data_IF_033333200051
#
_entry.id   IF_033333200051
#
_cell.length_a   1.000
_cell.length_b   1.000
_cell.length_c   1.000
_cell.angle_alpha   90.00
_cell.angle_beta   90.00
_cell.angle_gamma   90.00
#
_symmetry.space_group_name_H-M   'P 1'
#
loop_
_entity.id
_entity.type
_entity.pdbx_description
1 polymer ?
#
# COMPACT_ATOMS: atom_id res chain seq x y z
N UNK A 1 27.19 -2.52 -2.77
CA UNK A 1 26.52 -1.60 -1.59
C UNK A 1 25.89 -0.84 -2.25
N UNK A 2 25.35 -0.59 -3.30
CA UNK A 2 24.24 0.36 -3.36
C UNK A 2 22.37 0.35 -3.07
N UNK A 3 22.30 -0.37 -3.19
CA UNK A 3 21.15 -1.37 -3.43
C UNK A 3 20.46 -1.26 -2.03
N UNK A 4 21.37 -1.79 -1.14
CA UNK A 4 21.17 -1.52 -0.03
C UNK A 4 20.50 -0.21 1.22
N UNK A 5 21.35 0.89 0.61
CA UNK A 5 20.93 1.84 0.98
C UNK A 5 19.28 2.14 0.22
N UNK A 6 19.33 2.39 -1.26
CA UNK A 6 18.35 2.54 -1.47
C UNK A 6 17.01 1.90 -0.92
N UNK A 7 17.29 0.61 -0.61
CA UNK A 7 16.03 -0.70 0.38
C UNK A 7 16.14 0.73 1.43
N UNK A 8 16.63 1.24 2.17
CA UNK A 8 16.69 1.63 3.44
C UNK A 8 16.26 2.77 3.31
N UNK A 9 16.62 3.67 2.18
CA UNK A 9 15.82 5.25 2.11
C UNK A 9 14.48 4.78 1.87
N UNK A 10 14.44 3.62 0.95
CA UNK A 10 13.01 3.63 0.51
C UNK A 10 11.95 3.20 1.64
N UNK A 11 12.04 2.34 2.72
CA UNK A 11 11.93 2.24 4.44
C UNK A 11 11.44 3.50 5.16
N UNK A 12 12.54 4.13 5.19
CA UNK A 12 12.65 5.06 5.79
C UNK A 12 11.36 6.61 5.06
N UNK A 13 11.53 6.20 3.69
CA UNK A 13 10.84 7.26 3.18
C UNK A 13 8.93 6.99 2.98
N UNK A 14 9.07 5.62 3.18
CA UNK A 14 7.86 4.92 3.08
C UNK A 14 6.82 4.90 4.63
N UNK A 15 7.83 4.66 6.23
CA UNK A 15 7.44 4.97 7.08
C UNK A 15 7.11 6.12 7.39
N UNK A 16 7.83 7.52 7.09
CA UNK A 16 7.76 9.00 7.07
C UNK A 16 5.82 9.11 6.48
N UNK A 17 6.10 8.74 5.10
CA UNK A 17 4.46 9.00 4.91
C UNK A 17 3.83 8.50 5.68
N UNK A 18 3.64 7.49 6.15
CA UNK A 18 2.58 6.53 7.03
C UNK A 18 2.78 7.49 7.96
N UNK A 19 3.83 7.93 9.00
CA UNK A 19 3.40 8.85 9.96
C UNK A 19 2.71 9.86 9.90
N UNK A 20 3.03 10.96 8.78
CA UNK A 20 2.46 11.90 7.75
C UNK A 20 1.05 11.27 7.53
N UNK A 21 0.57 10.78 7.51
CA UNK A 21 -0.91 10.19 6.90
C UNK A 21 -1.79 9.76 8.54
N UNK A 22 -0.75 9.71 9.43
CA UNK A 22 -1.34 9.03 10.58
C UNK A 22 -1.85 10.45 11.63
N UNK A 23 -0.88 11.28 11.31
CA UNK A 23 -1.30 12.87 11.97
C UNK A 23 -2.37 13.77 11.20
N UNK A 24 -2.63 13.37 9.83
CA UNK A 24 -3.46 14.22 9.17
C UNK A 24 -5.59 13.82 10.17
N UNK A 25 -6.08 14.39 10.65
CA UNK A 25 -7.16 14.10 11.31
C UNK A 25 -8.11 14.31 10.30
N UNK A 26 -8.28 13.31 9.59
CA UNK A 26 -9.03 13.00 8.40
C UNK A 26 -10.35 12.16 9.02
N UNK A 27 -11.55 12.51 8.65
CA UNK A 27 -13.07 11.95 9.19
C UNK A 27 -13.34 10.51 8.35
N UNK A 28 -12.58 10.51 7.57
CA UNK A 28 -12.19 9.26 6.51
C UNK A 28 -10.99 8.15 6.75
N UNK A 29 -11.32 7.00 7.54
CA UNK A 29 -10.13 6.04 8.34
C UNK A 29 -9.30 5.94 7.15
N UNK A 30 -7.49 6.20 7.09
CA UNK A 30 -6.68 5.95 6.27
C UNK A 30 -6.67 4.79 5.38
N UNK A 31 -7.09 3.47 6.23
CA UNK A 31 -7.17 2.14 5.76
C UNK A 31 -8.32 2.19 4.69
N UNK A 32 -9.24 3.18 4.46
CA UNK A 32 -10.24 3.35 3.14
C UNK A 32 -9.70 3.64 1.80
N UNK A 33 -8.46 4.10 1.95
CA UNK A 33 -7.79 4.98 0.96
C UNK A 33 -7.24 4.02 0.16
N UNK A 34 -7.62 3.70 -1.20
CA UNK A 34 -6.56 2.60 -1.84
C UNK A 34 -4.98 2.89 -1.99
N UNK A 35 -4.74 4.26 -2.28
CA UNK A 35 -3.18 4.50 -1.72
C UNK A 35 -2.51 3.95 -0.70
N UNK A 36 -3.36 3.95 0.60
CA UNK A 36 -2.57 3.35 1.70
C UNK A 36 -1.90 1.80 1.20
N UNK A 37 -2.86 1.11 0.69
CA UNK A 37 -2.63 -0.33 0.34
C UNK A 37 -1.93 -0.77 -0.63
N UNK A 38 -1.75 0.27 -1.84
CA UNK A 38 -0.66 0.16 -2.35
C UNK A 38 1.04 0.52 -1.81
N UNK A 39 1.12 1.37 -1.46
CA UNK A 39 2.11 2.08 -0.26
C UNK A 39 2.47 0.57 0.88
N UNK A 40 1.34 -0.02 1.65
CA UNK A 40 1.72 -1.10 2.34
C UNK A 40 1.99 -2.14 1.62
N UNK A 41 1.53 -2.47 0.16
CA UNK A 41 1.61 -3.80 -0.48
C UNK A 41 3.66 -3.70 -0.98
N UNK A 42 3.79 -2.31 -0.98
CA UNK A 42 5.18 -1.99 -2.13
C UNK A 42 6.26 -2.08 -0.68
N UNK A 43 5.78 -1.94 0.51
CA UNK A 43 6.94 -2.21 1.99
C UNK A 43 7.17 -3.40 1.95
N UNK A 44 5.85 -4.19 1.86
CA UNK A 44 6.43 -5.34 2.67
C UNK A 44 7.29 -6.20 1.24
N UNK A 45 6.96 -6.16 0.14
CA UNK A 45 7.72 -6.58 -0.60
C UNK A 45 9.08 -6.11 -0.23
N UNK A 46 9.35 -4.75 -0.55
CA UNK A 46 10.54 -4.23 -0.44
C UNK A 46 10.85 -4.71 0.84
N UNK A 47 10.95 -4.87 2.02
CA UNK A 47 11.25 -5.48 3.36
C UNK A 47 11.35 -6.77 3.05
N UNK A 48 10.25 -7.78 2.62
CA UNK A 48 10.72 -8.82 2.68
C UNK A 48 12.12 -9.37 1.78
N UNK A 49 12.19 -9.09 0.29
CA UNK A 49 12.94 -8.93 -0.32
C UNK A 49 14.07 -8.34 0.16
N UNK A 50 14.38 -7.49 0.91
CA UNK A 50 15.74 -7.24 1.17
C UNK A 50 16.35 -7.76 2.66
N UNK A 51 15.15 -8.83 3.39
CA UNK A 51 15.47 -9.68 4.72
C UNK A 51 16.10 -11.03 3.95
N UNK A 52 15.28 -11.37 2.75
CA UNK A 52 15.99 -12.67 2.18
C UNK A 52 17.12 -12.17 1.25
N UNK A 53 17.89 -10.89 1.11
CA UNK A 53 18.81 -10.76 0.53
C UNK A 53 19.72 -10.64 1.28
N UNK A 54 19.59 -9.87 2.78
CA UNK A 54 21.04 -10.10 3.52
C UNK A 54 20.62 -11.64 4.40
N UNK A 55 19.62 -12.52 3.99
CA UNK A 55 19.79 -13.90 4.35
C UNK A 55 20.58 -14.97 3.59
N UNK A 56 20.45 -14.28 2.28
CA UNK A 56 21.60 -15.32 1.41
C UNK A 56 22.20 -14.84 1.26
N UNK A 57 22.92 -14.08 1.65
CA UNK A 57 24.51 -13.32 1.92
C UNK A 57 25.10 -14.16 2.95
N UNK A 58 24.46 -14.34 3.87
CA UNK A 58 25.17 -14.89 5.51
C UNK A 58 25.26 -17.07 5.09
N UNK A 59 24.35 -17.47 4.28
CA UNK A 59 24.59 -18.48 3.71
C UNK A 59 24.81 -19.15 2.91
N UNK A 60 26.01 -18.89 2.02
CA UNK A 60 26.30 -19.53 0.59
C UNK A 60 26.52 -20.89 0.08
N UNK A 61 26.64 -21.72 1.39
CA UNK A 61 27.43 -22.97 1.19
C UNK A 61 26.55 -24.41 1.20
N UNK A 62 25.20 -23.69 1.49
CA UNK A 62 24.19 -24.81 1.24
C UNK A 62 22.96 -25.18 0.57
N UNK A 63 22.87 -26.14 0.04
CA UNK A 63 21.91 -26.18 -1.20
C UNK A 63 20.58 -26.30 -0.36
N UNK A 64 20.58 -27.21 0.81
CA UNK A 64 19.24 -27.05 1.24
C UNK A 64 18.45 -25.20 1.57
N UNK A 65 19.53 -24.15 1.48
CA UNK A 65 19.12 -23.00 2.29
C UNK A 65 18.51 -22.37 0.48
N UNK A 66 18.91 -22.48 -0.76
CA UNK A 66 18.29 -22.22 -2.21
C UNK A 66 16.90 -22.79 -1.97
N UNK A 67 16.17 -23.90 -1.78
CA UNK A 67 14.98 -23.93 -1.29
C UNK A 67 14.57 -23.25 -0.59
N UNK A 68 14.95 -23.13 0.91
CA UNK A 68 14.44 -22.14 1.57
C UNK A 68 14.16 -21.15 1.52
N UNK A 69 14.64 -20.51 0.68
CA UNK A 69 15.00 -18.89 0.11
C UNK A 69 14.00 -18.58 -1.11
N UNK A 70 13.66 -19.76 -1.99
CA UNK A 70 13.00 -19.68 -2.86
C UNK A 70 11.29 -19.63 -2.04
N UNK A 71 11.31 -20.84 -1.50
CA UNK A 71 9.71 -20.65 -0.18
C UNK A 71 9.57 -19.10 0.15
N UNK A 72 10.73 -18.83 0.70
CA UNK A 72 10.21 -17.14 1.40
C UNK A 72 10.09 -16.18 0.54
N UNK A 73 10.50 -16.08 -0.89
CA UNK A 73 10.61 -15.17 -1.70
C UNK A 73 8.77 -15.51 -2.60
N UNK A 74 8.78 -16.74 -2.78
CA UNK A 74 7.57 -17.60 -2.67
C UNK A 74 5.77 -16.81 -1.73
N UNK A 75 6.58 -16.51 -0.45
CA UNK A 75 5.48 -15.98 0.22
C UNK A 75 5.59 -14.72 0.28
N UNK A 76 6.50 -13.67 -0.03
CA UNK A 76 6.48 -12.69 -0.36
C UNK A 76 5.62 -12.41 -1.53
N UNK A 77 5.84 -13.05 -2.59
CA UNK A 77 4.76 -12.47 -3.55
C UNK A 77 3.25 -12.71 -3.68
N UNK A 78 2.87 -13.40 -2.90
CA UNK A 78 1.75 -14.50 -2.61
C UNK A 78 0.83 -13.31 -1.68
N UNK A 79 1.70 -12.42 -0.78
CA UNK A 79 1.43 -11.14 0.46
C UNK A 79 1.47 -10.21 -0.72
N UNK A 80 2.08 -10.14 -1.35
CA UNK A 80 2.18 -9.09 -2.11
C UNK A 80 0.94 -9.04 -2.98
N UNK A 81 0.71 -9.96 -3.54
CA UNK A 81 -0.93 -10.34 -4.65
C UNK A 81 -1.93 -10.61 -3.61
N UNK A 82 -2.13 -10.72 -2.77
CA UNK A 82 -3.25 -10.37 -1.27
C UNK A 82 -3.55 -8.91 -1.32
N UNK A 83 -2.46 -8.36 -0.77
CA UNK A 83 -2.49 -6.79 -0.74
C UNK A 83 -2.99 -5.80 -1.82
N UNK A 84 -2.18 -6.77 -2.70
CA UNK A 84 -2.49 -5.81 -4.12
C UNK A 84 -4.06 -6.13 -4.37
N UNK A 85 -4.65 -6.92 -3.96
CA UNK A 85 -5.74 -7.41 -4.75
C UNK A 85 -7.16 -6.93 -3.30
N UNK A 86 -6.27 -6.59 -1.74
CA UNK A 86 -7.45 -5.96 -0.86
C UNK A 86 -7.52 -4.20 -1.59
N UNK A 87 -6.26 -3.79 -1.97
CA UNK A 87 -6.52 -2.73 -3.02
C UNK A 87 -6.76 -1.99 -3.71
N UNK A 88 -7.38 -3.20 -4.73
CA UNK A 88 -8.41 -3.21 -5.75
C UNK A 88 -9.89 -3.18 -5.40
N UNK A 89 -10.09 -4.14 -4.51
CA UNK A 89 -11.65 -4.84 -3.85
C UNK A 89 -11.96 -3.78 -3.23
N UNK A 90 -11.16 -2.59 -2.64
CA UNK A 90 -11.71 -1.13 -1.96
C UNK A 90 -12.33 -0.35 -3.05
N UNK A 91 -13.48 -0.47 -3.10
CA UNK A 91 -14.50 0.58 -3.77
C UNK A 91 -14.28 2.00 -3.41
N UNK A 92 -13.68 2.83 -4.28
CA UNK A 92 -13.23 4.10 -3.83
C UNK A 92 -14.80 4.67 -4.25
N UNK A 93 -15.34 5.00 -2.98
CA UNK A 93 -16.90 6.28 -3.04
C UNK A 93 -16.39 6.90 -4.33
N UNK A 94 -17.11 7.19 -5.44
CA UNK A 94 -16.48 8.26 -6.36
C UNK A 94 -17.07 9.54 -5.67
N UNK A 95 -16.32 10.56 -5.29
CA UNK A 95 -16.80 11.50 -4.87
C UNK A 95 -17.47 12.60 -5.74
N UNK A 96 -18.20 12.22 -7.02
CA UNK A 96 -19.18 12.81 -7.79
C UNK A 96 -20.41 12.93 -7.95
N UNK A 97 -21.31 12.58 -6.87
CA UNK A 97 -22.86 11.88 -6.57
C UNK A 97 -23.28 13.17 -5.53
N UNK A 98 -22.49 14.19 -4.68
CA UNK A 98 -23.16 14.78 -3.96
C UNK A 98 -23.32 15.98 -4.55
N UNK A 99 -23.04 16.80 -5.89
CA UNK A 99 -23.11 18.27 -6.19
C UNK A 99 -24.21 18.61 -7.14
N UNK A 100 -25.04 17.20 -7.75
CA UNK A 100 -25.62 16.98 -8.48
C UNK A 100 -27.47 17.33 -7.88
N UNK A 101 -27.55 16.33 -6.52
CA UNK A 101 -28.44 16.78 -5.73
C UNK A 101 -28.66 17.99 -5.12
N UNK A 102 -28.06 19.09 -4.76
CA UNK A 102 -28.17 20.55 -4.44
C UNK A 102 -28.76 21.24 -5.83
N UNK A 103 -28.64 21.22 -6.46
CA UNK A 103 -28.65 21.53 -7.81
C UNK A 103 -30.18 21.43 -7.94
N UNK A 104 -30.39 20.11 -8.52
CA UNK A 104 -31.96 19.89 -8.63
C UNK A 104 -33.16 20.25 -7.34
N UNK A 105 -32.68 20.52 -6.56
CA UNK A 105 -33.70 21.07 -5.20
C UNK A 105 -33.63 22.00 -4.97
N UNK A 106 -32.77 22.94 -5.79
CA UNK A 106 -32.92 24.63 -5.60
C UNK A 106 -33.73 25.31 -6.85
N UNK A 107 -33.53 24.30 -8.02
CA UNK A 107 -34.38 24.92 -9.35
C UNK A 107 -35.45 24.36 -8.88
N UNK A 108 -36.20 23.67 -8.22
CA UNK A 108 -37.94 23.08 -7.60
C UNK A 108 -38.37 24.16 -6.73
N UNK A 109 -37.29 24.94 -6.47
CA UNK A 109 -37.84 25.92 -5.24
C UNK A 109 -38.03 27.57 -5.26
N UNK A 110 -37.52 27.53 -6.83
CA UNK A 110 -37.38 28.57 -7.20
C UNK A 110 -38.66 28.92 -9.02
N UNK A 111 -38.85 27.92 -9.37
CA UNK A 111 -40.61 28.04 -10.26
C UNK A 111 -41.56 28.24 -9.24
N UNK A 112 -41.88 28.31 -8.22
CA UNK A 112 -43.35 28.45 -7.71
C UNK A 112 -43.52 29.97 -6.83
N UNK A 113 -42.62 31.24 -6.93
CA UNK A 113 -42.54 32.45 -7.04
C UNK A 113 -43.23 33.14 -8.33
#
# INVERSE_FOLDING_TARGET
MPFVIEFLLLITAISYYFFEKLQEESDIPIFNTRSFWIVISFLFYSSGTFFLFLLSRNVVNNKDFSLQSAIMYSIITILKNILFSISIAIKTVPEDVNTNKNVSFNDSIFEDE
#
